data_IF_428610200731
#
_entry.id   IF_428610200731
#
_cell.length_a   1.000
_cell.length_b   1.000
_cell.length_c   1.000
_cell.angle_alpha   90.00
_cell.angle_beta   90.00
_cell.angle_gamma   90.00
#
_symmetry.space_group_name_H-M   'P 1'
#
loop_
_entity.id
_entity.type
_entity.pdbx_description
1 polymer ?
#
# COMPACT_ATOMS: atom_id res chain seq x y z
N UNK A 1 8.80 14.61 -2.10
CA UNK A 1 7.20 14.37 -3.01
C UNK A 1 6.80 13.07 -2.23
N UNK A 2 7.15 12.20 -1.67
CA UNK A 2 6.77 11.18 -0.78
C UNK A 2 5.87 11.23 0.34
N UNK A 3 6.05 12.53 0.93
CA UNK A 3 5.24 12.95 2.14
C UNK A 3 4.10 13.70 2.08
N UNK A 4 4.15 14.17 0.54
CA UNK A 4 2.33 14.94 0.31
C UNK A 4 1.62 13.68 -0.32
N UNK A 5 1.90 12.59 -0.64
CA UNK A 5 0.59 11.54 -1.26
C UNK A 5 -0.40 11.03 0.43
N UNK A 6 0.64 10.51 1.47
CA UNK A 6 -0.20 10.04 2.48
C UNK A 6 -1.01 10.86 3.62
N UNK A 7 -0.47 12.27 2.70
CA UNK A 7 -1.62 13.00 3.83
C UNK A 7 -2.53 13.66 3.31
N UNK A 8 -3.38 13.02 2.06
CA UNK A 8 -4.05 13.12 1.51
C UNK A 8 -5.39 12.15 1.69
N UNK A 9 -4.73 11.00 2.11
CA UNK A 9 -5.30 9.69 2.20
C UNK A 9 -6.21 9.52 3.33
N UNK A 10 -5.52 10.29 4.25
CA UNK A 10 -5.96 10.42 6.13
C UNK A 10 -6.90 11.68 6.20
N UNK A 11 -6.85 12.06 4.86
CA UNK A 11 -8.18 13.44 5.33
C UNK A 11 -9.89 13.19 4.60
N UNK A 12 -9.43 12.31 3.67
CA UNK A 12 -10.91 11.84 3.13
C UNK A 12 -11.67 10.93 4.24
N UNK A 13 -11.01 10.49 5.45
CA UNK A 13 -12.28 9.43 6.39
C UNK A 13 -12.11 10.09 7.71
N UNK A 14 -12.09 11.47 7.32
CA UNK A 14 -12.81 12.33 8.63
C UNK A 14 -14.20 12.75 7.63
N UNK A 15 -14.40 12.73 6.54
CA UNK A 15 -15.70 13.89 6.48
C UNK A 15 -16.84 12.72 6.11
N UNK A 16 -16.65 11.64 6.20
CA UNK A 16 -17.91 10.85 5.91
C UNK A 16 -18.84 10.27 7.11
N UNK A 17 -18.70 10.86 8.42
CA UNK A 17 -19.05 10.39 9.43
C UNK A 17 -19.88 11.45 10.11
N UNK A 18 -20.04 13.04 9.62
CA UNK A 18 -20.49 13.83 9.65
C UNK A 18 -21.89 14.69 9.78
N UNK A 19 -22.86 13.68 8.69
CA UNK A 19 -23.91 14.16 8.16
C UNK A 19 -25.03 13.92 8.68
N UNK A 20 -25.22 13.48 10.28
CA UNK A 20 -26.39 13.38 10.71
C UNK A 20 -27.20 14.10 12.03
N UNK A 21 -26.56 15.16 12.34
CA UNK A 21 -27.24 15.76 13.12
C UNK A 21 -29.01 16.56 12.63
N UNK A 22 -30.04 16.07 13.00
CA UNK A 22 -31.44 16.77 12.42
C UNK A 22 -31.09 17.48 13.57
N UNK A 23 -31.96 19.20 13.46
CA UNK A 23 -32.11 20.15 14.24
C UNK A 23 -32.87 19.72 14.76
N UNK A 24 -33.26 19.12 16.09
CA UNK A 24 -34.50 19.43 16.82
C UNK A 24 -35.82 20.25 17.22
N UNK A 25 -36.28 21.18 17.12
CA UNK A 25 -36.55 22.50 17.66
C UNK A 25 -37.04 22.49 19.04
N UNK A 26 -36.31 23.62 19.72
CA UNK A 26 -35.99 24.32 21.29
C UNK A 26 -37.18 24.66 21.46
N UNK A 27 -38.44 23.77 22.23
CA UNK A 27 -39.31 24.03 23.11
C UNK A 27 -39.06 24.73 24.32
N UNK A 28 -39.78 25.45 24.86
CA UNK A 28 -39.42 26.35 26.25
C UNK A 28 -40.11 25.90 27.21
N UNK A 29 -38.64 25.94 28.46
CA UNK A 29 -38.91 25.73 29.79
C UNK A 29 -39.95 25.90 30.59
N UNK A 30 -40.83 24.64 31.29
CA UNK A 30 -41.22 24.92 32.70
C UNK A 30 -40.53 24.86 33.64
N UNK A 31 -41.03 25.43 34.39
CA UNK A 31 -40.62 26.15 35.85
C UNK A 31 -39.91 25.11 36.75
N UNK A 32 -38.46 25.46 36.92
CA UNK A 32 -37.46 24.96 37.79
C UNK A 32 -37.13 25.09 39.13
N UNK A 33 -38.37 23.54 39.87
CA UNK A 33 -38.57 23.46 41.24
C UNK A 33 -36.53 22.83 41.21
N UNK A 34 -36.36 23.68 42.03
CA UNK A 34 -34.50 23.39 42.55
C UNK A 34 -34.44 22.28 43.48
N UNK A 35 -32.86 21.61 42.24
CA UNK A 35 -33.04 19.96 42.72
C UNK A 35 -32.59 19.99 44.06
N UNK A 36 -32.88 19.09 45.22
CA UNK A 36 -32.12 18.87 46.39
C UNK A 36 -30.72 18.59 45.98
N UNK A 37 -29.45 19.11 46.72
CA UNK A 37 -28.62 19.34 46.90
C UNK A 37 -27.84 17.60 47.11
N UNK A 38 -27.67 16.42 46.99
CA UNK A 38 -27.26 15.76 46.94
C UNK A 38 -25.74 15.98 47.22
N UNK A 39 -24.92 15.80 48.07
CA UNK A 39 -23.78 16.19 47.99
C UNK A 39 -22.86 14.46 48.15
N UNK A 40 -22.97 14.05 46.84
CA UNK A 40 -22.24 12.60 46.40
C UNK A 40 -20.81 13.30 46.34
N UNK A 41 -19.95 12.49 46.94
CA UNK A 41 -18.61 12.51 46.64
C UNK A 41 -18.54 11.61 45.26
N UNK A 42 -18.48 12.24 44.02
CA UNK A 42 -18.59 10.82 42.96
C UNK A 42 -17.14 11.03 42.63
N UNK A 43 -16.62 10.33 43.35
CA UNK A 43 -14.96 9.68 43.01
C UNK A 43 -14.97 9.38 41.38
N UNK A 44 -14.68 10.71 40.48
CA UNK A 44 -14.71 10.54 39.30
C UNK A 44 -13.35 9.50 39.11
N UNK A 45 -13.26 8.60 39.89
CA UNK A 45 -12.07 7.48 39.22
C UNK A 45 -12.71 7.30 37.54
N UNK A 46 -12.79 7.66 36.83
CA UNK A 46 -13.14 7.41 35.34
C UNK A 46 -11.97 5.82 34.88
N UNK A 47 -12.78 4.84 34.70
CA UNK A 47 -12.16 3.56 34.13
C UNK A 47 -12.22 3.60 32.53
N UNK A 48 -11.21 3.48 32.08
CA UNK A 48 -10.21 3.86 32.39
C UNK A 48 -9.74 5.08 32.44
N UNK A 49 -8.22 5.25 33.02
CA UNK A 49 -7.80 6.80 33.42
C UNK A 49 -8.00 7.81 32.44
N UNK A 50 -8.11 9.02 32.15
CA UNK A 50 -8.04 10.10 31.31
C UNK A 50 -6.93 10.21 30.41
N UNK A 51 -6.81 10.22 29.53
CA UNK A 51 -5.52 10.08 29.08
C UNK A 51 -4.99 8.93 28.39
N UNK A 52 -5.65 7.60 28.98
CA UNK A 52 -5.35 6.06 28.98
C UNK A 52 -4.99 5.45 27.60
N UNK A 53 -6.13 5.87 26.50
CA UNK A 53 -6.77 5.65 24.94
C UNK A 53 -5.52 6.29 24.10
N UNK A 54 -5.33 7.68 24.31
CA UNK A 54 -4.29 8.45 23.71
C UNK A 54 -2.95 8.05 24.09
N UNK A 55 -2.52 7.91 25.43
CA UNK A 55 -1.04 7.21 25.45
C UNK A 55 -0.91 5.94 24.72
N UNK A 56 -2.16 5.05 24.81
CA UNK A 56 -1.84 3.41 23.85
C UNK A 56 -1.81 4.22 22.80
N UNK A 57 -2.48 4.87 22.35
CA UNK A 57 -2.83 4.89 20.80
C UNK A 57 -0.75 5.59 20.47
N UNK A 58 -0.20 6.52 20.84
CA UNK A 58 1.23 6.98 21.01
C UNK A 58 1.90 5.90 20.87
N UNK A 59 1.99 4.75 21.76
CA UNK A 59 2.61 3.88 22.13
C UNK A 59 2.98 2.83 20.65
N UNK A 60 1.56 2.75 20.71
CA UNK A 60 1.41 1.72 19.27
C UNK A 60 2.12 2.53 17.95
N UNK A 61 2.06 4.18 18.13
CA UNK A 61 3.06 4.13 16.88
C UNK A 61 4.86 3.99 17.27
N UNK A 62 4.90 4.04 18.37
CA UNK A 62 6.38 3.94 18.70
C UNK A 62 6.48 2.14 18.50
N UNK A 63 5.58 1.36 18.66
CA UNK A 63 5.79 0.26 18.65
C UNK A 63 5.48 0.03 16.68
N UNK A 64 5.02 0.09 16.16
CA UNK A 64 4.81 0.00 14.72
C UNK A 64 6.02 0.52 14.06
N UNK A 65 6.76 1.69 14.29
CA UNK A 65 8.06 2.43 13.49
C UNK A 65 9.38 1.32 14.16
N UNK A 66 9.19 1.01 15.95
CA UNK A 66 10.36 0.08 15.70
C UNK A 66 10.49 -0.87 15.20
N UNK A 67 9.39 -1.63 14.62
CA UNK A 67 9.47 -2.74 13.57
C UNK A 67 9.87 -2.50 12.21
N UNK A 68 9.34 -1.25 11.45
CA UNK A 68 9.52 -0.81 10.37
C UNK A 68 10.72 0.04 9.87
N UNK A 69 11.16 1.08 11.00
CA UNK A 69 12.10 2.08 11.19
C UNK A 69 13.59 1.53 10.98
N UNK A 70 14.09 0.53 10.93
CA UNK A 70 15.08 -0.18 10.95
C UNK A 70 15.10 0.17 9.31
N UNK A 71 14.27 -0.74 8.62
CA UNK A 71 14.41 -0.62 7.09
C UNK A 71 13.88 0.62 6.69
N UNK A 72 13.47 1.18 7.24
CA UNK A 72 13.65 3.29 6.86
C UNK A 72 15.08 2.83 6.78
N UNK A 73 15.47 3.13 7.87
CA UNK A 73 17.12 3.46 8.29
C UNK A 73 18.09 2.66 7.44
N UNK A 74 18.45 1.70 7.06
CA UNK A 74 18.79 0.49 6.27
C UNK A 74 18.76 1.29 4.56
N UNK A 75 17.29 1.50 4.03
CA UNK A 75 17.41 1.88 2.99
C UNK A 75 18.19 3.39 2.92
N UNK A 76 17.52 3.97 3.55
CA UNK A 76 18.21 5.78 3.96
C UNK A 76 20.04 5.57 3.66
N UNK A 77 20.75 4.40 4.27
CA UNK A 77 22.64 4.57 4.06
C UNK A 77 22.81 3.62 2.93
N UNK A 78 21.84 2.11 2.66
CA UNK A 78 22.11 1.65 1.79
C UNK A 78 21.92 2.02 0.46
N UNK A 79 21.10 2.75 0.09
CA UNK A 79 20.74 3.08 -1.62
C UNK A 79 21.77 4.34 -1.85
N UNK A 80 21.62 5.49 -1.17
CA UNK A 80 22.88 6.01 -1.59
C UNK A 80 24.34 5.87 -1.65
N UNK A 81 24.48 4.56 -0.62
CA UNK A 81 25.90 4.27 -0.67
C UNK A 81 25.98 3.47 -1.97
N UNK A 82 24.87 2.48 -2.26
CA UNK A 82 24.97 1.92 -4.03
C UNK A 82 25.12 2.98 -4.65
N UNK A 83 24.08 3.93 -5.13
CA UNK A 83 24.25 4.71 -5.95
C UNK A 83 25.62 5.82 -5.93
N UNK A 84 26.74 6.00 -4.85
CA UNK A 84 27.72 6.40 -5.27
C UNK A 84 28.82 5.22 -5.70
N UNK A 85 28.56 4.28 -5.18
CA UNK A 85 29.52 2.91 -6.03
C UNK A 85 29.62 2.45 -7.27
N UNK A 86 28.26 2.86 -7.31
CA UNK A 86 27.30 2.66 -8.71
C UNK A 86 28.53 2.88 -9.87
N UNK A 87 29.65 3.86 -10.22
CA UNK A 87 30.27 3.94 -11.59
C UNK A 87 31.69 3.13 -11.22
N UNK A 88 31.85 2.95 -9.56
CA UNK A 88 32.88 1.99 -9.69
C UNK A 88 32.52 0.30 -10.31
N UNK A 89 31.02 0.18 -9.89
CA UNK A 89 30.42 -1.02 -10.17
C UNK A 89 30.38 -1.07 -11.55
N UNK A 90 30.15 -0.28 -11.95
CA UNK A 90 29.87 -0.09 -13.69
C UNK A 90 31.22 -0.45 -14.54
N UNK A 91 32.62 0.29 -14.08
CA UNK A 91 33.95 -0.03 -14.83
C UNK A 91 34.11 -1.22 -14.91
N UNK A 92 34.01 -1.71 -13.28
CA UNK A 92 34.46 -2.90 -12.98
C UNK A 92 33.90 -3.94 -13.79
N UNK A 93 32.38 -4.35 -13.79
CA UNK A 93 31.09 -4.86 -14.66
C UNK A 93 31.96 -4.91 -15.91
N UNK A 94 32.12 -3.58 -16.98
CA UNK A 94 32.48 -3.89 -18.01
C UNK A 94 33.59 -4.58 -18.45
N UNK A 95 34.77 -4.11 -17.57
CA UNK A 95 36.37 -5.17 -17.27
C UNK A 95 35.77 -6.09 -17.46
N UNK A 96 35.03 -6.59 -16.63
CA UNK A 96 34.59 -8.06 -16.39
C UNK A 96 33.94 -8.64 -17.44
N UNK A 97 33.07 -7.88 -18.48
CA UNK A 97 32.54 -8.81 -19.04
C UNK A 97 32.35 -8.47 -20.69
N UNK A 98 33.14 -6.98 -20.40
CA UNK A 98 33.28 -6.61 -21.97
C UNK A 98 31.84 -5.87 -22.64
N UNK A 99 30.81 -6.00 -21.93
CA UNK A 99 29.64 -5.85 -22.32
C UNK A 99 28.65 -4.61 -21.69
N UNK A 100 28.81 -3.50 -22.24
CA UNK A 100 27.96 -2.12 -21.84
C UNK A 100 26.97 -2.46 -21.46
N UNK A 101 25.67 -3.09 -22.48
CA UNK A 101 24.61 -3.80 -21.56
C UNK A 101 24.71 -4.38 -20.12
N UNK A 102 25.32 -5.12 -19.98
CA UNK A 102 25.79 -6.29 -18.51
C UNK A 102 26.54 -4.82 -17.79
N UNK A 103 26.85 -4.54 -17.65
CA UNK A 103 27.69 -3.36 -17.02
C UNK A 103 26.66 -2.32 -16.51
N UNK A 104 25.94 -1.76 -17.74
CA UNK A 104 24.74 -0.96 -17.09
C UNK A 104 23.85 -1.44 -16.20
N UNK A 105 23.36 -2.99 -16.68
CA UNK A 105 22.32 -4.03 -16.15
C UNK A 105 23.30 -4.60 -14.31
N UNK A 106 24.19 -4.69 -13.84
CA UNK A 106 24.70 -4.95 -12.88
C UNK A 106 25.05 -3.27 -11.75
N UNK A 107 25.64 -2.38 -12.57
CA UNK A 107 25.43 -0.87 -11.58
C UNK A 107 24.16 -0.61 -11.54
N UNK A 108 23.06 -0.93 -11.92
CA UNK A 108 21.56 -0.50 -11.61
C UNK A 108 21.25 -1.77 -10.87
N UNK A 109 21.61 -2.52 -10.55
CA UNK A 109 20.79 -3.92 -10.22
C UNK A 109 21.25 -3.93 -8.42
N UNK A 110 22.56 -3.20 -8.48
CA UNK A 110 23.29 -2.55 -7.07
C UNK A 110 22.79 -1.59 -6.61
N UNK A 111 21.74 -1.03 -7.00
CA UNK A 111 21.07 0.83 -6.22
C UNK A 111 19.76 -0.22 -6.30
N UNK A 112 19.00 -0.81 -7.05
CA UNK A 112 17.72 -1.24 -6.88
C UNK A 112 17.74 -2.15 -6.07
N UNK A 113 18.74 -3.62 -6.00
CA UNK A 113 18.41 -4.75 -5.00
C UNK A 113 18.38 -3.64 -3.51
N UNK A 114 19.50 -2.91 -3.32
CA UNK A 114 19.59 -2.03 -2.19
C UNK A 114 17.89 -1.25 -1.62
N UNK A 115 17.14 -0.62 -2.94
CA UNK A 115 16.08 -0.45 -2.01
C UNK A 115 15.02 -1.64 -2.44
N UNK A 116 15.25 -2.81 -2.93
CA UNK A 116 14.12 -3.55 -2.99
C UNK A 116 14.48 -3.99 -1.96
N UNK A 117 15.57 -5.00 -1.02
CA UNK A 117 15.42 -5.14 0.11
C UNK A 117 14.80 -4.39 1.45
N UNK A 118 15.13 -2.73 1.27
CA UNK A 118 14.89 -1.76 1.95
C UNK A 118 13.16 -1.63 1.95
N UNK A 119 12.39 -2.01 0.75
CA UNK A 119 10.89 -1.34 0.68
C UNK A 119 10.52 -3.04 1.24
N UNK A 120 11.07 -4.16 0.86
CA UNK A 120 10.32 -5.40 1.30
C UNK A 120 10.13 -5.53 2.59
N UNK A 121 11.61 -5.24 3.58
CA UNK A 121 11.51 -4.93 4.88
C UNK A 121 10.38 -3.98 5.77
N UNK A 122 10.45 -3.09 5.15
CA UNK A 122 9.06 -2.25 5.30
C UNK A 122 7.78 -2.57 4.88
N UNK A 123 7.37 -2.92 3.60
CA UNK A 123 5.91 -3.30 3.01
C UNK A 123 5.63 -4.48 4.10
N UNK A 124 6.20 -5.58 3.96
CA UNK A 124 6.47 -6.72 4.35
C UNK A 124 6.06 -6.62 6.12
N UNK A 125 6.80 -5.62 6.51
CA UNK A 125 6.10 -5.72 8.34
C UNK A 125 5.10 -5.07 8.49
N UNK A 126 4.94 -3.81 7.87
CA UNK A 126 3.69 -2.79 7.94
C UNK A 126 2.21 -4.10 7.35
N UNK A 127 2.58 -4.55 6.25
CA UNK A 127 1.12 -5.42 5.32
C UNK A 127 0.95 -6.46 6.48
N UNK A 128 1.80 -6.78 7.20
CA UNK A 128 1.93 -8.39 7.67
C UNK A 128 1.36 -7.94 9.28
N UNK A 129 1.89 -7.06 10.24
CA UNK A 129 1.95 -7.02 11.47
C UNK A 129 1.05 -5.71 11.95
N UNK A 130 1.87 -4.72 11.42
CA UNK A 130 1.18 -3.25 11.62
C UNK A 130 -0.22 -3.02 11.23
N UNK A 131 -0.75 -3.28 9.79
CA UNK A 131 -1.68 -2.90 9.45
C UNK A 131 -2.69 -3.67 9.97
N UNK A 132 -3.08 -4.89 9.83
CA UNK A 132 -3.85 -5.91 10.50
C UNK A 132 -4.18 -5.81 11.68
N UNK A 133 -3.20 -5.27 12.65
CA UNK A 133 -3.57 -5.00 14.33
C UNK A 133 -4.33 -3.63 14.07
N UNK A 134 -3.81 -2.30 13.49
CA UNK A 134 -4.37 -0.60 13.59
C UNK A 134 -5.77 -1.38 13.20
N UNK A 135 -6.20 -1.68 11.89
CA UNK A 135 -7.15 -2.41 11.58
C UNK A 135 -8.59 -3.26 12.31
N UNK A 136 -7.80 -4.36 13.08
CA UNK A 136 -8.69 -4.46 14.01
C UNK A 136 -8.89 -3.68 15.05
N UNK A 137 -8.08 -3.06 15.63
CA UNK A 137 -8.05 -2.00 16.59
C UNK A 137 -9.52 -0.77 16.22
N UNK A 138 -9.27 -0.49 15.08
CA UNK A 138 -10.04 0.47 14.47
C UNK A 138 -11.65 -0.22 14.30
N UNK A 139 -11.52 -1.53 13.74
CA UNK A 139 -12.82 -2.32 13.65
C UNK A 139 -13.42 -2.41 15.17
N UNK A 140 -12.63 -3.15 16.38
CA UNK A 140 -13.15 -3.31 17.69
C UNK A 140 -14.23 -1.25 18.09
N UNK A 141 -13.01 0.14 17.63
CA UNK A 141 -13.62 1.09 17.94
C UNK A 141 -15.22 1.49 17.38
N UNK A 142 -14.99 0.97 15.98
CA UNK A 142 -16.35 1.39 15.46
C UNK A 142 -17.43 0.67 15.87
N UNK A 143 -17.43 -0.90 16.44
CA UNK A 143 -18.29 -1.64 16.77
C UNK A 143 -19.09 -0.81 18.12
N UNK A 144 -17.44 -0.82 18.63
CA UNK A 144 -18.28 -0.11 20.03
C UNK A 144 -18.91 1.26 19.90
N UNK A 145 -18.92 2.25 18.93
CA UNK A 145 -19.17 3.70 18.88
C UNK A 145 -20.31 2.94 18.44
N UNK A 146 -20.94 2.06 17.72
CA UNK A 146 -22.39 1.96 17.20
C UNK A 146 -23.45 1.55 18.67
N UNK A 147 -22.74 0.85 19.04
CA UNK A 147 -22.85 0.28 20.48
C UNK A 147 -23.50 1.77 21.52
N UNK A 148 -22.44 2.55 21.81
CA UNK A 148 -22.53 3.50 22.49
C UNK A 148 -23.62 4.55 21.27
N UNK A 149 -24.01 5.07 20.24
CA UNK A 149 -24.61 5.33 19.51
C UNK A 149 -25.96 5.13 19.83
N UNK A 150 -26.17 3.48 19.73
CA UNK A 150 -27.72 2.93 19.88
C UNK A 150 -28.30 3.14 21.66
N UNK A 151 -26.98 2.96 22.03
CA UNK A 151 -27.47 3.40 23.86
C UNK A 151 -27.93 4.67 23.97
N UNK A 152 -27.63 5.91 23.33
CA UNK A 152 -28.20 7.25 23.01
C UNK A 152 -29.46 7.14 23.29
N UNK A 153 -30.06 6.03 22.59
CA UNK A 153 -32.02 6.07 22.86
C UNK A 153 -32.56 5.56 23.85
N UNK A 154 -31.67 4.81 25.27
CA UNK A 154 -31.62 4.25 26.18
C UNK A 154 -30.85 5.15 27.62
N UNK A 155 -31.39 6.31 27.83
CA UNK A 155 -29.95 6.84 28.59
C UNK A 155 -29.85 6.59 29.89
N UNK A 156 -30.09 5.70 30.42
CA UNK A 156 -30.09 4.89 31.60
C UNK A 156 -28.90 3.82 31.42
N UNK A 157 -28.46 3.13 30.29
CA UNK A 157 -27.90 2.33 29.75
C UNK A 157 -26.30 3.26 29.17
N UNK A 158 -26.53 4.50 28.88
CA UNK A 158 -25.60 5.30 28.02
C UNK A 158 -24.02 5.34 28.68
N UNK A 159 -24.44 5.54 30.03
CA UNK A 159 -22.91 5.64 30.87
C UNK A 159 -22.51 4.32 30.79
N UNK A 160 -22.78 2.88 30.78
CA UNK A 160 -22.20 1.80 30.67
C UNK A 160 -21.59 1.33 29.64
N UNK A 161 -22.58 1.80 28.88
CA UNK A 161 -21.94 1.31 27.02
C UNK A 161 -20.52 2.53 26.81
N UNK A 162 -20.98 3.70 27.22
CA UNK A 162 -19.84 4.65 27.06
C UNK A 162 -18.00 3.92 27.91
N UNK A 163 -18.06 3.50 29.51
CA UNK A 163 -17.08 2.74 30.12
C UNK A 163 -17.11 1.46 29.02
N UNK A 164 -17.49 0.82 29.05
CA UNK A 164 -17.40 -0.81 27.75
C UNK A 164 -16.57 -0.05 26.51
N UNK A 165 -16.82 0.80 26.15
CA UNK A 165 -16.12 1.16 24.51
C UNK A 165 -14.72 1.28 25.06
N UNK A 166 -14.98 2.35 26.15
CA UNK A 166 -13.41 2.87 26.35
C UNK A 166 -12.76 1.71 26.83
N UNK A 167 -12.68 1.35 28.29
CA UNK A 167 -12.31 -0.59 28.27
C UNK A 167 -11.59 -1.44 27.03
N UNK A 168 -12.64 -1.65 26.19
CA UNK A 168 -12.98 -2.10 24.52
C UNK A 168 -11.54 -1.84 24.28
N UNK A 169 -11.89 -0.26 24.11
CA UNK A 169 -10.80 0.23 23.02
C UNK A 169 -9.37 0.35 23.31
N UNK A 170 -9.26 0.65 24.97
CA UNK A 170 -7.70 0.75 25.21
C UNK A 170 -7.24 -0.95 25.26
N UNK A 171 -8.29 -2.32 25.73
CA UNK A 171 -7.62 -3.63 25.61
C UNK A 171 -7.43 -3.71 24.32
N UNK A 172 -7.68 -3.52 23.23
CA UNK A 172 -7.49 -3.57 21.81
C UNK A 172 -6.01 -2.55 21.37
N UNK A 173 -6.21 -1.73 21.78
CA UNK A 173 -5.16 -0.61 21.97
C UNK A 173 -3.89 -1.06 23.09
N UNK A 174 -4.43 -2.00 23.41
CA UNK A 174 -2.96 -2.79 24.18
C UNK A 174 -2.52 -4.11 23.94
N UNK A 175 -3.25 -4.50 22.97
CA UNK A 175 -2.76 -5.71 22.72
C UNK A 175 -1.42 -5.97 21.71
N UNK A 176 -0.82 -6.61 21.84
CA UNK A 176 0.25 -6.84 21.74
C UNK A 176 0.43 -6.91 19.82
N UNK A 177 1.80 -6.11 19.97
CA UNK A 177 1.80 -6.39 18.14
C UNK A 177 2.33 -8.20 17.66
N UNK A 178 1.49 -8.27 16.86
CA UNK A 178 2.09 -10.44 16.47
C UNK A 178 3.03 -9.87 16.06
N UNK A 179 3.92 -11.71 16.38
CA UNK A 179 5.37 -11.64 16.07
C UNK A 179 5.30 -12.18 14.37
N UNK A 180 6.16 -12.27 13.67
CA UNK A 180 6.25 -13.05 12.52
C UNK A 180 5.58 -14.25 11.90
N UNK A 181 4.45 -14.28 11.98
CA UNK A 181 3.29 -15.36 11.36
C UNK A 181 2.59 -15.97 12.04
N UNK A 182 2.55 -14.69 13.36
CA UNK A 182 1.47 -15.23 14.48
C UNK A 182 0.00 -14.24 13.40
N UNK A 183 -1.02 -14.56 13.80
CA UNK A 183 -2.45 -14.76 13.51
C UNK A 183 -2.40 -13.49 14.27
N UNK A 184 -3.37 -12.30 13.59
CA UNK A 184 -3.72 -11.36 14.55
C UNK A 184 -5.62 -11.60 14.60
N UNK A 185 -5.41 -11.15 16.13
CA UNK A 185 -6.68 -11.48 17.24
C UNK A 185 -7.71 -10.50 15.60
N UNK A 186 -8.67 -11.27 14.93
CA UNK A 186 -9.81 -10.82 14.28
C UNK A 186 -11.13 -10.59 15.11
N UNK A 187 -11.21 -10.47 16.35
CA UNK A 187 -12.61 -10.72 16.80
C UNK A 187 -12.85 -9.38 17.21
N UNK A 188 -13.51 -8.91 16.04
CA UNK A 188 -13.88 -7.50 16.77
C UNK A 188 -15.32 -7.18 17.43
N UNK A 189 -16.38 -8.13 17.91
CA UNK A 189 -17.27 -8.65 18.64
C UNK A 189 -18.68 -7.89 18.22
N UNK A 190 -18.92 -8.43 16.96
CA UNK A 190 -19.77 -7.37 15.63
C UNK A 190 -20.63 -8.90 16.01
N UNK A 191 -21.91 -8.04 16.34
CA UNK A 191 -22.91 -9.57 16.37
C UNK A 191 -24.30 -8.93 15.33
N UNK A 192 -24.30 -7.82 15.43
CA UNK A 192 -25.59 -6.90 14.50
C UNK A 192 -25.32 -6.84 13.28
N UNK A 193 -26.11 -7.08 11.90
CA UNK A 193 -26.03 -6.95 11.03
C UNK A 193 -25.23 -4.96 10.54
N UNK A 194 -25.96 -4.58 11.10
CA UNK A 194 -24.56 -2.93 10.84
C UNK A 194 -23.67 -3.26 11.33
N UNK A 195 -22.89 -3.62 12.06
CA UNK A 195 -21.71 -3.84 12.94
C UNK A 195 -20.71 -4.25 12.10
N UNK A 196 -21.33 -6.09 11.48
CA UNK A 196 -20.89 -6.65 10.80
C UNK A 196 -20.49 -6.37 9.30
N UNK A 197 -21.45 -5.27 8.56
CA UNK A 197 -21.38 -4.48 7.06
C UNK A 197 -20.24 -3.18 7.57
N UNK A 198 -20.17 -2.79 9.09
CA UNK A 198 -18.77 -2.08 9.08
C UNK A 198 -17.97 -2.14 9.17
N UNK A 199 -17.16 -3.56 10.05
CA UNK A 199 -16.07 -4.17 9.64
C UNK A 199 -15.92 -4.56 8.61
N UNK A 200 -16.83 -5.26 7.78
CA UNK A 200 -16.51 -6.11 6.37
C UNK A 200 -15.92 -4.57 5.37
N UNK A 201 -16.43 -3.68 5.90
CA UNK A 201 -16.42 -2.41 4.63
C UNK A 201 -15.23 -1.88 5.31
N UNK A 202 -14.58 -1.99 6.70
CA UNK A 202 -13.26 -1.37 7.07
C UNK A 202 -12.28 -2.73 6.35
N UNK A 203 -12.52 -3.88 6.20
CA UNK A 203 -11.59 -4.84 6.11
C UNK A 203 -11.23 -4.39 4.41
N UNK A 204 -12.55 -4.77 3.73
CA UNK A 204 -12.26 -4.31 2.65
C UNK A 204 -11.39 -3.06 1.89
N UNK A 205 -11.78 -1.99 2.57
CA UNK A 205 -11.24 -0.76 2.60
C UNK A 205 -9.46 -0.98 2.60
N UNK A 206 -9.21 -1.65 3.51
CA UNK A 206 -7.75 -2.09 4.57
C UNK A 206 -6.96 -3.00 3.59
N UNK A 207 -7.93 -3.91 2.44
CA UNK A 207 -7.39 -4.68 1.86
C UNK A 207 -6.51 -4.08 0.56
N UNK A 208 -8.13 -2.67 -0.06
CA UNK A 208 -7.35 -2.37 -1.15
C UNK A 208 -6.32 -1.01 -0.97
N UNK A 209 -6.82 -0.29 0.31
CA UNK A 209 -6.02 1.31 0.39
C UNK A 209 -4.72 0.64 0.90
N UNK A 210 -4.39 -0.19 1.86
CA UNK A 210 -3.16 -0.77 2.02
C UNK A 210 -2.47 -1.99 2.04
N UNK A 211 -2.89 -3.41 1.80
CA UNK A 211 -2.48 -4.43 1.42
C UNK A 211 -1.77 -4.54 0.14
N UNK A 212 -3.24 -4.56 -1.08
CA UNK A 212 -2.61 -4.27 -2.00
C UNK A 212 -2.49 -3.06 -2.19
N UNK A 213 -2.49 -1.88 -2.06
CA UNK A 213 -1.72 -0.50 -2.56
C UNK A 213 -0.33 -0.71 -1.87
N UNK A 214 0.33 -0.76 -0.70
CA UNK A 214 1.25 -1.29 0.01
C UNK A 214 2.38 -2.17 -1.46
N UNK A 215 1.72 -3.07 -1.59
CA UNK A 215 2.18 -4.44 -2.76
C UNK A 215 2.19 -4.05 -3.90
N UNK A 216 1.81 -3.20 -4.28
CA UNK A 216 2.16 -2.22 -5.49
C UNK A 216 2.85 -1.43 -5.45
N UNK A 217 3.51 -0.81 -4.77
CA UNK A 217 4.59 0.11 -4.59
C UNK A 217 5.84 -0.73 -4.55
N UNK A 218 5.56 -1.95 -3.51
CA UNK A 218 6.68 -2.79 -3.51
C UNK A 218 7.05 -3.72 -4.77
N UNK A 219 6.11 -3.85 -5.71
CA UNK A 219 6.03 -4.53 -6.88
C UNK A 219 6.73 -3.25 -7.97
N UNK A 220 6.71 -1.96 -7.72
CA UNK A 220 7.61 -1.02 -8.83
C UNK A 220 8.67 -0.97 -8.15
N UNK A 221 9.16 -1.61 -7.00
CA UNK A 221 10.54 -1.66 -6.91
C UNK A 221 10.80 -2.89 -7.16
N UNK A 222 10.63 -4.13 -7.08
CA UNK A 222 10.78 -4.97 -7.22
C UNK A 222 10.95 -5.39 -9.26
N UNK A 223 9.63 -4.57 -9.77
CA UNK A 223 9.83 -4.82 -11.11
C UNK A 223 11.09 -4.01 -11.76
N UNK A 224 11.35 -2.63 -11.26
CA UNK A 224 12.66 -2.29 -11.74
C UNK A 224 13.84 -2.75 -11.20
N UNK A 225 14.02 -3.10 -10.40
CA UNK A 225 15.29 -4.67 -9.82
C UNK A 225 15.42 -5.88 -10.39
N UNK A 226 14.55 -6.59 -10.91
CA UNK A 226 13.83 -7.70 -11.83
C UNK A 226 14.43 -7.20 -13.25
N UNK A 227 14.13 -6.28 -13.98
CA UNK A 227 14.72 -5.73 -14.96
C UNK A 227 16.73 -5.82 -14.95
N UNK A 228 16.70 -5.19 -13.95
CA UNK A 228 18.26 -4.57 -13.53
C UNK A 228 19.24 -5.93 -13.49
N UNK A 229 18.52 -6.96 -12.77
CA UNK A 229 19.01 -8.18 -12.42
C UNK A 229 19.43 -8.54 -13.94
N UNK A 230 18.09 -9.19 -14.52
CA UNK A 230 18.23 -9.69 -16.17
C UNK A 230 18.72 -9.34 -17.30
N UNK A 231 19.09 -7.38 -17.11
CA UNK A 231 19.84 -7.39 -17.66
C UNK A 231 21.45 -7.36 -17.53
N UNK A 232 21.46 -7.50 -16.15
CA UNK A 232 23.14 -7.90 -15.34
C UNK A 232 23.41 -9.08 -16.28
N UNK A 233 22.46 -10.18 -16.19
CA UNK A 233 22.59 -11.43 -16.33
C UNK A 233 22.73 -11.73 -17.76
N UNK A 234 21.89 -11.50 -18.77
CA UNK A 234 22.03 -11.74 -20.00
C UNK A 234 22.92 -10.90 -21.01
N UNK A 235 22.96 -9.31 -20.44
CA UNK A 235 23.07 -8.48 -21.71
C UNK A 235 21.36 -8.11 -22.49
N UNK A 236 20.49 -8.62 -22.32
CA UNK A 236 19.81 -8.62 -23.73
C UNK A 236 18.82 -7.31 -23.16
N UNK A 237 18.59 -6.00 -23.76
CA UNK A 237 17.78 -5.27 -23.12
C UNK A 237 15.90 -5.56 -23.17
N UNK A 238 15.73 -6.34 -24.21
CA UNK A 238 14.60 -7.06 -24.81
C UNK A 238 14.21 -8.00 -23.40
N UNK A 239 15.16 -8.84 -22.97
CA UNK A 239 14.98 -10.22 -21.97
C UNK A 239 14.48 -8.92 -20.58
N UNK A 240 15.21 -8.28 -20.76
CA UNK A 240 15.10 -6.99 -19.29
C UNK A 240 13.78 -6.22 -19.22
N UNK A 241 13.05 -6.09 -20.44
CA UNK A 241 11.93 -5.42 -20.36
C UNK A 241 10.84 -6.76 -19.94
N UNK A 242 11.07 -7.53 -20.66
CA UNK A 242 9.89 -9.12 -20.29
C UNK A 242 9.99 -9.48 -18.94
N UNK A 243 11.25 -9.30 -17.99
CA UNK A 243 11.31 -9.71 -16.71
C UNK A 243 10.75 -8.84 -15.88
N UNK A 244 10.63 -7.73 -16.61
CA UNK A 244 10.28 -6.01 -15.40
C UNK A 244 8.68 -6.36 -15.73
N UNK A 245 8.00 -6.98 -17.23
CA UNK A 245 7.11 -6.50 -17.51
C UNK A 245 6.07 -8.59 -16.52
N UNK A 246 6.69 -9.48 -16.46
CA UNK A 246 6.47 -10.32 -15.73
C UNK A 246 6.44 -10.10 -14.39
N UNK A 247 7.32 -9.29 -13.67
CA UNK A 247 7.29 -9.23 -12.37
C UNK A 247 5.99 -7.98 -11.86
N UNK A 248 5.81 -7.32 -12.83
CA UNK A 248 4.71 -6.53 -12.92
C UNK A 248 3.60 -6.80 -12.63
N UNK A 249 3.05 -7.77 -13.80
CA UNK A 249 1.64 -8.86 -13.54
C UNK A 249 2.19 -9.55 -12.41
N UNK A 250 2.55 -10.24 -11.54
CA UNK A 250 2.92 -10.95 -10.74
C UNK A 250 2.14 -10.34 -9.96
N UNK A 251 2.50 -9.22 -9.62
CA UNK A 251 2.24 -8.24 -8.40
C UNK A 251 0.89 -7.56 -8.37
N UNK A 252 0.63 -7.28 -9.42
CA UNK A 252 -1.00 -6.63 -9.87
C UNK A 252 -1.48 -8.44 -9.82
N UNK A 253 -1.21 -9.17 -10.12
CA UNK A 253 -2.07 -10.58 -9.84
C UNK A 253 -2.30 -11.08 -7.91
N UNK A 254 -1.36 -10.56 -7.55
CA UNK A 254 -1.23 -10.87 -5.98
C UNK A 254 -1.96 -9.90 -5.42
N UNK A 255 -2.25 -8.25 -5.65
CA UNK A 255 -2.80 -7.11 -5.32
C UNK A 255 -4.10 -7.78 -5.70
N UNK A 256 -4.78 -8.45 -6.87
CA UNK A 256 -5.94 -8.51 -7.51
C UNK A 256 -6.41 -9.55 -6.35
N UNK A 257 -5.71 -10.40 -6.61
CA UNK A 257 -6.55 -11.87 -5.32
C UNK A 257 -6.68 -11.41 -3.69
N UNK A 258 -5.88 -10.18 -3.15
CA UNK A 258 -5.82 -10.10 -1.95
C UNK A 258 -7.29 -9.08 -2.14
N UNK A 259 -7.43 -8.11 -2.74
CA UNK A 259 -8.65 -7.35 -3.50
C UNK A 259 -10.50 -8.54 -3.85
N UNK A 260 -10.06 -9.44 -4.15
CA UNK A 260 -10.59 -10.23 -4.92
C UNK A 260 -11.79 -11.22 -3.18
N UNK A 261 -10.40 -11.65 -2.73
CA UNK A 261 -10.85 -12.68 -1.49
C UNK A 261 -11.36 -11.95 -0.65
N UNK A 262 -10.66 -10.84 -0.32
CA UNK A 262 -11.38 -9.97 0.62
C UNK A 262 -12.97 -9.16 0.39
N UNK A 263 -13.36 -9.04 -0.68
CA UNK A 263 -14.55 -8.71 -1.43
C UNK A 263 -15.51 -10.01 -1.00
N UNK A 264 -15.09 -11.23 -1.60
CA UNK A 264 -15.62 -12.46 -1.45
C UNK A 264 -16.01 -12.66 0.30
N UNK A 265 -15.36 -13.19 0.76
CA UNK A 265 -14.90 -12.69 2.66
C UNK A 265 -16.23 -11.67 3.08
N UNK A 266 -16.06 -10.74 2.64
CA UNK A 266 -16.98 -9.60 2.94
C UNK A 266 -18.83 -9.97 2.63
N UNK A 267 -18.58 -10.52 1.76
CA UNK A 267 -20.00 -10.45 0.92
C UNK A 267 -20.44 -11.71 1.57
N UNK A 268 -19.20 -12.81 2.30
CA UNK A 268 -20.31 -14.31 2.70
C UNK A 268 -20.35 -13.58 3.90
N UNK A 269 -19.70 -12.69 4.76
CA UNK A 269 -20.41 -12.83 6.14
C UNK A 269 -21.46 -11.96 6.21
N UNK A 270 -21.47 -11.20 5.26
CA UNK A 270 -22.67 -10.32 5.45
C UNK A 270 -23.87 -10.85 4.74
N UNK A 271 -23.58 -12.04 3.83
CA UNK A 271 -25.38 -12.87 3.95
C UNK A 271 -25.30 -14.05 4.86
N UNK A 272 -24.40 -14.54 5.51
CA UNK A 272 -24.38 -15.13 7.02
C UNK A 272 -24.98 -14.77 7.85
N UNK A 273 -24.61 -13.13 8.30
CA UNK A 273 -25.45 -12.44 9.15
C UNK A 273 -26.63 -12.21 8.87
N UNK A 274 -27.08 -11.82 7.28
CA UNK A 274 -28.56 -11.89 6.81
C UNK A 274 -29.51 -13.08 7.27
N UNK A 275 -28.80 -13.94 7.26
CA UNK A 275 -29.20 -15.38 7.21
C UNK A 275 -29.61 -15.72 8.71
N UNK A 276 -28.61 -14.94 9.96
CA UNK A 276 -28.77 -15.17 11.21
C UNK A 276 -28.99 -13.83 11.80
N UNK A 277 -29.72 -12.87 11.86
CA UNK A 277 -29.09 -11.75 12.64
C UNK A 277 -28.63 -11.52 13.93
N UNK A 278 -29.05 -12.46 14.95
CA UNK A 278 -28.49 -12.83 16.18
C UNK A 278 -27.71 -14.01 16.24
N UNK A 279 -26.85 -14.37 15.69
CA UNK A 279 -25.39 -15.26 16.01
C UNK A 279 -24.50 -14.58 16.38
N UNK A 280 -23.90 -15.03 17.23
CA UNK A 280 -22.23 -14.42 17.69
C UNK A 280 -21.86 -14.51 16.74
N UNK A 281 -21.28 -14.20 16.03
CA UNK A 281 -19.79 -14.26 15.32
C UNK A 281 -18.92 -15.31 15.30
N UNK A 282 -19.25 -16.51 14.57
CA UNK A 282 -18.63 -17.14 14.92
C UNK A 282 -16.85 -16.84 14.53
N UNK A 283 -15.98 -17.84 14.77
CA UNK A 283 -14.54 -17.19 14.03
C UNK A 283 -14.17 -16.75 12.54
N UNK A 284 -14.09 -15.48 12.20
CA UNK A 284 -14.13 -15.55 11.02
C UNK A 284 -12.66 -15.91 10.24
N UNK A 285 -12.99 -16.73 9.28
CA UNK A 285 -12.54 -17.72 8.27
C UNK A 285 -11.49 -16.80 7.49
N UNK A 286 -10.04 -16.63 8.23
CA UNK A 286 -9.15 -15.73 7.61
C UNK A 286 -9.10 -15.90 6.10
N UNK A 287 -8.94 -14.42 5.84
CA UNK A 287 -8.44 -14.04 4.52
C UNK A 287 -7.32 -14.63 4.48
N UNK A 288 -7.10 -15.55 3.13
CA UNK A 288 -5.99 -16.49 2.82
C UNK A 288 -4.63 -15.48 2.92
N UNK A 289 -4.06 -15.18 3.68
CA UNK A 289 -3.18 -14.45 4.12
C UNK A 289 -1.68 -14.93 2.86
N UNK A 290 -1.74 -14.11 2.13
CA UNK A 290 -0.92 -14.32 0.98
C UNK A 290 0.90 -14.23 2.10
N UNK A 291 1.04 -15.59 1.96
CA UNK A 291 2.19 -15.92 2.07
C UNK A 291 3.36 -15.70 1.14
N UNK A 292 3.54 -14.28 0.76
CA UNK A 292 4.24 -13.65 0.02
C UNK A 292 5.57 -14.50 0.47
N UNK A 293 6.09 -15.39 -0.34
CA UNK A 293 7.40 -16.41 -0.17
C UNK A 293 8.05 -14.93 -1.11
N UNK A 294 9.13 -14.81 -0.30
CA UNK A 294 10.71 -13.65 -0.90
C UNK A 294 10.60 -14.17 -2.35
N UNK A 295 10.47 -13.57 -3.69
CA UNK A 295 10.94 -13.92 -5.05
C UNK A 295 12.85 -14.42 -4.60
N UNK A 296 12.54 -15.72 -4.96
CA UNK A 296 14.00 -16.21 -4.31
C UNK A 296 15.21 -15.64 -5.62
N UNK A 297 16.22 -14.31 -4.69
CA UNK A 297 16.74 -14.19 -4.98
C UNK A 297 18.17 -15.04 -5.18
N UNK A 298 18.00 -15.52 -6.24
CA UNK A 298 19.40 -16.20 -6.99
C UNK A 298 20.65 -15.59 -6.23
N UNK A 299 20.96 -16.16 -5.17
CA UNK A 299 22.20 -16.01 -4.61
C UNK A 299 23.58 -16.45 -5.92
N UNK A 300 24.07 -15.81 -6.34
CA UNK A 300 25.06 -16.17 -6.88
C UNK A 300 26.62 -15.43 -6.49
N UNK A 301 27.18 -16.29 -5.53
CA UNK A 301 28.94 -16.37 -5.22
C UNK A 301 29.05 -16.53 -4.32
N UNK A 302 29.57 -17.89 -3.70
CA UNK A 302 30.37 -17.86 -2.51
C UNK A 302 30.98 -19.48 -2.89
N UNK A 303 32.35 -19.21 -2.54
CA UNK A 303 33.15 -20.48 -2.95
C UNK A 303 32.84 -21.83 -1.59
N UNK A 304 33.71 -22.59 -2.11
CA UNK A 304 33.41 -23.78 -1.38
C UNK A 304 34.20 -24.43 -0.05
N UNK A 305 34.06 -24.63 0.44
CA UNK A 305 34.86 -26.07 1.17
C UNK A 305 34.22 -27.32 1.40
N UNK A 306 34.81 -28.35 0.63
CA UNK A 306 35.35 -29.54 1.16
C UNK A 306 34.18 -30.46 2.50
N UNK A 307 33.51 -31.47 2.01
CA UNK A 307 33.35 -32.63 2.39
C UNK A 307 33.16 -33.28 3.60
N UNK A 308 32.38 -33.93 4.15
CA UNK A 308 32.30 -35.02 4.84
C UNK A 308 30.65 -35.39 5.20
N UNK A 309 30.28 -36.37 4.47
CA UNK A 309 30.34 -38.12 4.42
C UNK A 309 29.82 -38.52 5.98
N UNK A 310 28.41 -38.49 6.23
CA UNK A 310 27.80 -39.60 7.03
C UNK A 310 26.36 -39.85 5.95
N UNK A 311 25.59 -40.70 4.87
CA UNK A 311 25.42 -42.14 5.40
C UNK A 311 24.50 -42.40 6.80
N UNK A 312 23.32 -42.78 6.89
CA UNK A 312 22.87 -43.87 6.66
C UNK A 312 21.31 -44.48 6.60
N UNK A 313 20.69 -44.94 5.70
CA UNK A 313 19.21 -45.24 5.16
C UNK A 313 18.05 -44.74 5.69
N UNK A 314 16.85 -45.76 5.15
CA UNK A 314 16.56 -46.46 4.35
C UNK A 314 15.61 -46.06 3.29
N UNK A 315 14.89 -46.54 2.37
CA UNK A 315 14.81 -48.11 1.22
C UNK A 315 13.21 -47.89 1.60
N UNK A 316 12.60 -48.04 0.93
CA UNK A 316 12.15 -48.75 -0.56
C UNK A 316 11.07 -48.17 -1.47
N UNK A 317 11.47 -47.75 -2.98
CA UNK A 317 11.17 -48.88 -3.84
C UNK A 317 9.56 -49.33 -4.30
N UNK A 318 9.77 -49.00 -5.78
CA UNK A 318 9.59 -49.86 -6.70
C UNK A 318 9.23 -49.18 -7.89
N UNK A 319 9.46 -48.50 -9.10
CA UNK A 319 9.63 -49.44 -10.03
C UNK A 319 8.48 -49.34 -11.43
N UNK A 320 8.50 -48.71 -12.30
CA UNK A 320 8.65 -49.20 -13.88
C UNK A 320 8.69 -47.91 -14.94
N UNK A 321 9.31 -48.04 -15.61
CA UNK A 321 9.45 -47.10 -16.87
C UNK A 321 9.01 -47.71 -18.27
N UNK A 322 8.78 -46.90 -18.75
CA UNK A 322 8.59 -47.17 -20.10
C UNK A 322 9.01 -46.14 -20.98
N UNK A 323 10.11 -45.97 -22.09
CA UNK A 323 10.36 -45.36 -23.16
C UNK A 323 9.38 -45.16 -24.63
N UNK A 324 9.01 -44.01 -24.67
CA UNK A 324 9.45 -43.82 -26.33
C UNK A 324 9.28 -42.35 -26.94
N UNK A 325 10.16 -42.34 -27.97
CA UNK A 325 10.57 -40.71 -28.87
C UNK A 325 9.49 -41.09 -29.78
N UNK A 326 10.10 -40.10 -30.73
CA UNK A 326 9.66 -38.99 -31.15
C UNK A 326 9.01 -39.07 -32.81
N UNK A 327 8.01 -37.95 -33.27
CA UNK A 327 7.59 -37.70 -34.24
C UNK A 327 8.10 -35.95 -35.27
N UNK A 328 8.71 -35.91 -35.83
CA UNK A 328 8.88 -35.17 -36.45
C UNK A 328 7.44 -33.89 -37.55
N UNK A 329 7.86 -32.82 -38.24
CA UNK A 329 6.74 -32.26 -39.42
C UNK A 329 6.05 -31.12 -38.72
N UNK A 330 5.87 -30.08 -38.63
CA UNK A 330 6.29 -28.99 -39.75
C UNK A 330 6.82 -27.63 -39.79
N UNK A 331 7.68 -27.02 -40.58
CA UNK A 331 7.76 -25.54 -40.85
C UNK A 331 5.72 -25.19 -40.90
N UNK A 332 6.58 -23.59 -40.25
CA UNK A 332 5.92 -22.51 -41.09
C UNK A 332 6.38 -21.06 -40.12
N UNK A 333 7.75 -20.40 -40.71
CA UNK A 333 8.40 -19.18 -40.81
C UNK A 333 7.37 -18.15 -41.32
N UNK A 334 6.60 -17.18 -40.33
CA UNK A 334 6.71 -15.64 -40.59
C UNK A 334 6.01 -14.50 -39.64
N UNK A 335 6.77 -14.07 -39.34
CA UNK A 335 6.51 -12.95 -38.40
C UNK A 335 6.18 -12.30 -37.32
N UNK A 336 7.32 -12.76 -36.20
CA UNK A 336 6.66 -12.47 -34.96
C UNK A 336 7.60 -11.06 -34.52
N UNK A 337 7.53 -9.59 -35.27
CA UNK A 337 8.06 -8.62 -34.85
C UNK A 337 7.04 -7.44 -34.59
N UNK A 338 5.96 -7.80 -34.69
CA UNK A 338 4.40 -7.04 -34.00
C UNK A 338 4.16 -7.16 -32.59
N UNK A 339 3.85 -7.89 -31.94
CA UNK A 339 3.36 -8.27 -30.27
C UNK A 339 3.81 -7.48 -29.09
N UNK A 340 5.46 -7.09 -29.42
CA UNK A 340 6.34 -7.12 -28.73
C UNK A 340 6.01 -5.15 -28.55
N UNK A 341 5.62 -4.77 -29.73
CA UNK A 341 5.88 -3.08 -29.55
C UNK A 341 4.39 -2.75 -29.47
N UNK A 342 3.24 -3.55 -29.62
CA UNK A 342 1.92 -3.56 -29.01
C UNK A 342 2.23 -3.26 -27.73
N UNK A 343 2.18 -4.41 -27.00
CA UNK A 343 2.49 -4.75 -25.55
C UNK A 343 3.32 -3.57 -24.78
N UNK A 344 4.14 -3.31 -24.99
CA UNK A 344 4.75 -1.47 -24.90
C UNK A 344 4.34 -0.37 -24.82
N UNK A 345 3.35 -0.15 -26.09
CA UNK A 345 2.41 0.56 -26.22
C UNK A 345 1.51 0.89 -24.93
N UNK A 346 0.91 -0.73 -25.12
CA UNK A 346 -0.24 -0.87 -24.14
C UNK A 346 0.13 -0.42 -22.61
N UNK A 347 1.36 -1.20 -21.63
CA UNK A 347 1.80 -0.72 -20.59
C UNK A 347 2.02 0.68 -20.82
N UNK A 348 2.88 1.34 -21.60
CA UNK A 348 2.95 2.96 -21.46
C UNK A 348 2.02 4.05 -21.56
N UNK A 349 0.48 2.95 -21.97
CA UNK A 349 -0.77 3.41 -22.01
C UNK A 349 -1.19 3.44 -20.63
N UNK A 350 -1.45 2.25 -19.86
CA UNK A 350 -1.76 1.86 -19.21
C UNK A 350 -1.24 2.62 -18.17
N UNK A 351 0.41 2.74 -17.64
CA UNK A 351 1.35 3.48 -16.76
C UNK A 351 0.60 5.32 -16.82
N UNK A 352 0.71 5.90 -17.35
CA UNK A 352 -0.01 6.86 -18.29
C UNK A 352 -1.39 7.19 -17.99
N UNK A 353 -2.42 6.16 -17.56
CA UNK A 353 -3.46 6.35 -17.13
C UNK A 353 -3.21 5.86 -15.46
N UNK A 354 -2.70 5.49 -15.05
CA UNK A 354 -2.44 5.18 -13.42
C UNK A 354 -1.51 6.51 -12.81
N UNK A 355 -0.78 7.01 -13.62
CA UNK A 355 0.24 7.93 -12.82
C UNK A 355 -0.83 9.29 -12.88
N UNK A 356 -1.47 9.81 -13.30
CA UNK A 356 -2.03 10.81 -13.87
C UNK A 356 -1.32 11.77 -14.89
N UNK A 357 -2.20 12.08 -15.83
CA UNK A 357 -1.52 13.27 -16.76
C UNK A 357 -0.91 14.40 -16.08
N UNK A 358 0.64 14.35 -15.75
CA UNK A 358 0.52 16.05 -15.48
C UNK A 358 -0.10 16.80 -16.43
N UNK A 359 -0.60 17.46 -15.40
CA UNK A 359 -1.11 18.76 -15.88
C UNK A 359 -0.44 19.68 -17.38
N UNK A 360 -0.68 19.95 -18.73
CA UNK A 360 -0.13 20.86 -19.37
C UNK A 360 -0.68 22.25 -19.00
N UNK A 361 -0.26 22.72 -18.04
CA UNK A 361 -0.28 24.14 -17.76
C UNK A 361 0.81 24.60 -17.44
N UNK A 362 1.19 24.92 -18.84
CA UNK A 362 2.08 26.17 -19.68
C UNK A 362 2.21 26.02 -21.27
N UNK A 363 0.68 26.27 -22.39
CA UNK A 363 1.02 26.94 -23.42
C UNK A 363 -0.79 26.82 -24.50
N UNK A 364 -1.41 28.04 -23.53
CA UNK A 364 -1.74 29.28 -24.54
C UNK A 364 -2.23 30.28 -22.91
N UNK A 365 -1.52 31.29 -22.77
CA UNK A 365 -1.73 32.88 -23.10
C UNK A 365 -0.86 33.65 -23.76
N UNK A 366 -0.85 33.72 -24.40
CA UNK A 366 0.04 34.86 -25.20
C UNK A 366 -0.38 34.64 -26.69
N UNK A 367 -1.39 35.33 -26.71
CA UNK A 367 -2.05 35.64 -28.59
C UNK A 367 -3.71 36.21 -27.77
N UNK A 368 -3.76 37.54 -27.21
CA UNK A 368 -4.81 38.20 -27.38
C UNK A 368 -4.75 39.72 -26.89
N UNK A 369 -3.69 40.16 -27.11
CA UNK A 369 -3.93 41.83 -26.43
C UNK A 369 -3.76 42.93 -27.88
N UNK A 370 -4.71 43.03 -28.85
CA UNK A 370 -5.45 44.00 -29.50
C UNK A 370 -5.73 45.55 -29.07
N UNK A 371 -4.65 45.81 -28.99
CA UNK A 371 -4.12 47.18 -28.61
C UNK A 371 -4.42 48.18 -29.32
N UNK A 372 -4.92 49.03 -29.45
CA UNK A 372 -5.94 50.10 -30.25
C UNK A 372 -4.75 51.05 -30.85
N UNK A 373 -4.98 51.97 -32.38
CA UNK A 373 -3.96 52.84 -32.63
C UNK A 373 -3.61 53.73 -31.64
N UNK A 374 -2.67 54.01 -32.04
CA UNK A 374 -2.08 55.45 -32.29
C UNK A 374 -1.45 55.86 -33.74
N UNK A 375 -2.01 57.10 -34.28
CA UNK A 375 -2.17 57.71 -35.82
C UNK A 375 -0.57 58.44 -35.63
N UNK A 376 0.28 58.22 -36.06
CA UNK A 376 1.50 59.25 -36.72
C UNK A 376 1.32 59.65 -37.50
N UNK A 377 1.32 60.82 -37.77
CA UNK A 377 1.20 61.96 -38.07
C UNK A 377 2.55 62.19 -39.58
N UNK A 378 2.37 61.69 -40.86
CA UNK A 378 2.88 62.09 -41.68
C UNK A 378 3.19 64.04 -42.34
N UNK A 379 4.23 64.66 -41.62
CA UNK A 379 4.20 66.27 -41.99
C UNK A 379 5.26 65.80 -43.84
N UNK A 380 4.42 66.00 -44.94
CA UNK A 380 5.40 66.47 -46.09
C UNK A 380 6.20 67.61 -45.89
N UNK A 381 7.08 68.19 -46.05
CA UNK A 381 8.05 69.42 -46.25
C UNK A 381 8.69 69.16 -47.56
N UNK A 382 8.61 70.15 -48.19
CA UNK A 382 8.81 70.28 -49.80
C UNK A 382 10.38 71.16 -49.38
N UNK A 383 11.17 70.39 -51.09
CA UNK A 383 12.12 71.43 -52.08
C UNK A 383 13.51 72.25 -50.96
N UNK A 384 14.59 72.33 -51.96
CA UNK A 384 15.41 72.61 -52.12
C UNK A 384 16.60 73.57 -51.33
N UNK A 385 17.49 73.11 -52.10
CA UNK A 385 18.68 74.17 -53.04
C UNK A 385 19.96 73.85 -51.94
N UNK A 386 21.23 73.73 -52.76
CA UNK A 386 22.40 74.28 -52.74
C UNK A 386 23.63 74.45 -52.28
N UNK A 387 24.43 73.47 -52.94
CA UNK A 387 25.57 74.15 -52.80
C UNK A 387 27.00 73.88 -51.68
N UNK A 388 28.01 73.42 -52.14
CA UNK A 388 28.98 73.38 -52.75
C UNK A 388 30.34 73.83 -51.64
N UNK A 389 31.66 73.38 -51.65
CA UNK A 389 32.86 73.39 -51.48
C UNK A 389 33.76 72.23 -50.91
#
# INVERSE_FOLDING_TARGET
MYARIQSTVLTTLAAAGAAALVAAPVAASPELHGPRLVNAQVQLTASPPLGAIPLAFLRNQVLYCSVICPFVVQGAITVPLAAVQTPVIFLDALAATGSLPRAVGTAAASVTGAANDAAEGIILNDVNRVVPKAFNTLEIAVVQLMRVGSAVLTPAELPDAVNTARETVLAALNQPLPGPGVPVPTETGAETLPEVVAVEAIKVTAAVAFQAGELLVLGVVQTVDAGAQELARSGDPLAAVSAAAAQATEVVDVASDIVSDSVDTAVTNIRGALDNPFRTAGPTTETSRAEVQPASASSADAPPPATRVHREAGRAATRASATAEPSRASDDTKTADRPVRKLVRDVSRTVRSVTGRPADASRKTLQHDKSEDPKENRPTRDRSDKRAG
#
